data_IF_361805681799
#
_entry.id   IF_361805681799
#
_cell.length_a   1.000
_cell.length_b   1.000
_cell.length_c   1.000
_cell.angle_alpha   90.00
_cell.angle_beta   90.00
_cell.angle_gamma   90.00
#
_symmetry.space_group_name_H-M   'P 1'
#
loop_
_entity.id
_entity.type
_entity.pdbx_description
1 polymer ?
#
# COMPACT_ATOMS: atom_id res chain seq x y z
N UNK A 1 -4.58 -33.93 6.85
CA UNK A 1 -6.21 -33.31 6.73
C UNK A 1 -6.12 -32.25 6.23
N UNK A 2 -6.90 -32.21 5.12
CA UNK A 2 -7.70 -31.56 3.57
C UNK A 2 -7.89 -29.99 4.58
N UNK A 3 -7.17 -28.91 4.41
CA UNK A 3 -7.36 -27.68 5.48
C UNK A 3 -9.02 -27.21 4.50
N UNK A 4 -10.17 -27.19 5.23
CA UNK A 4 -11.57 -26.96 3.87
C UNK A 4 -11.65 -25.61 3.88
N UNK A 5 -10.66 -24.60 3.79
CA UNK A 5 -10.80 -23.48 3.47
C UNK A 5 -11.57 -22.94 2.65
N UNK A 6 -13.13 -22.27 3.27
CA UNK A 6 -14.19 -22.07 2.44
C UNK A 6 -13.58 -20.22 2.24
N UNK A 7 -14.61 -20.11 1.10
CA UNK A 7 -14.62 -18.15 0.45
C UNK A 7 -15.31 -17.58 1.53
N UNK A 8 -15.95 -18.04 2.32
CA UNK A 8 -16.30 -17.57 3.74
C UNK A 8 -15.50 -17.18 4.73
N UNK A 9 -14.58 -18.08 5.01
CA UNK A 9 -13.65 -17.87 5.98
C UNK A 9 -12.72 -16.71 5.74
N UNK A 10 -12.66 -16.63 4.07
CA UNK A 10 -11.39 -16.05 3.78
C UNK A 10 -11.79 -14.56 3.82
N UNK A 11 -13.20 -13.91 3.73
CA UNK A 11 -13.71 -13.04 3.55
C UNK A 11 -14.09 -12.77 4.99
N UNK A 12 -14.04 -13.68 6.27
CA UNK A 12 -14.03 -13.42 7.04
C UNK A 12 -13.14 -13.01 8.05
N UNK A 13 -12.00 -13.58 7.56
CA UNK A 13 -10.24 -13.84 8.14
C UNK A 13 -10.58 -12.04 7.65
N UNK A 14 -10.36 -11.74 5.99
CA UNK A 14 -10.18 -10.13 5.79
C UNK A 14 -10.51 -9.30 6.69
N UNK A 15 -11.96 -9.62 6.96
CA UNK A 15 -13.06 -8.57 7.51
C UNK A 15 -12.46 -8.52 8.71
N UNK A 16 -11.83 -9.21 9.39
CA UNK A 16 -11.24 -9.05 10.63
C UNK A 16 -10.01 -8.75 10.92
N UNK A 17 -9.35 -8.00 9.94
CA UNK A 17 -8.03 -6.91 10.05
C UNK A 17 -8.58 -5.96 10.27
N UNK A 18 -7.60 -4.99 10.53
CA UNK A 18 -7.63 -3.51 11.30
C UNK A 18 -7.69 -2.54 10.14
N UNK A 19 -8.44 -2.18 9.92
CA UNK A 19 -8.91 -0.82 8.63
C UNK A 19 -7.90 0.35 8.67
N UNK A 20 -7.60 0.52 7.84
CA UNK A 20 -6.61 1.76 7.44
C UNK A 20 -7.09 3.20 8.55
N UNK A 21 -8.40 3.14 8.88
CA UNK A 21 -8.87 4.25 9.12
C UNK A 21 -8.69 4.04 10.36
N UNK A 22 -8.72 3.33 11.03
CA UNK A 22 -8.55 2.52 12.68
C UNK A 22 -6.81 2.59 12.97
N UNK A 23 -5.74 2.22 12.11
CA UNK A 23 -4.65 2.72 12.13
C UNK A 23 -4.21 3.76 12.52
N UNK A 24 -4.98 4.91 11.54
CA UNK A 24 -4.63 6.17 11.34
C UNK A 24 -5.30 6.97 12.68
N UNK A 25 -6.04 6.67 13.01
CA UNK A 25 -6.74 7.10 14.32
C UNK A 25 -5.56 6.76 15.32
N UNK A 26 -5.79 5.82 15.74
CA UNK A 26 -4.28 5.26 16.46
C UNK A 26 -3.28 6.15 16.64
N UNK A 27 -2.73 5.98 15.23
CA UNK A 27 -1.40 7.36 14.88
C UNK A 27 -1.86 8.78 15.60
N UNK A 28 -3.12 9.05 15.47
CA UNK A 28 -3.16 9.93 15.71
C UNK A 28 -3.13 10.73 17.24
N UNK A 29 -3.75 9.46 17.74
CA UNK A 29 -4.38 9.50 19.10
C UNK A 29 -2.82 9.27 20.35
N UNK A 30 -1.70 8.52 19.19
CA UNK A 30 -0.61 7.76 19.99
C UNK A 30 0.57 9.26 19.73
N UNK A 31 0.09 10.62 19.44
CA UNK A 31 0.90 11.42 19.11
C UNK A 31 2.45 11.26 18.32
N UNK A 32 1.62 10.41 17.28
CA UNK A 32 2.98 10.29 16.18
C UNK A 32 3.94 9.69 17.03
N UNK A 33 3.86 8.72 17.57
CA UNK A 33 4.95 7.82 18.45
C UNK A 33 4.89 6.31 17.67
N UNK A 34 3.98 5.75 17.00
CA UNK A 34 3.68 4.88 16.04
C UNK A 34 4.39 4.54 15.11
N UNK A 35 4.27 5.99 14.37
CA UNK A 35 5.11 5.97 13.20
C UNK A 35 6.49 5.64 12.94
N UNK A 36 7.08 6.19 14.60
CA UNK A 36 8.57 4.79 14.52
C UNK A 36 9.12 4.11 14.41
N UNK A 37 7.38 2.77 14.27
CA UNK A 37 7.65 1.45 14.23
C UNK A 37 7.55 0.74 13.17
N UNK A 38 7.18 1.96 12.04
CA UNK A 38 6.75 1.86 10.59
C UNK A 38 8.10 1.13 9.79
N UNK A 39 8.35 1.94 9.77
CA UNK A 39 10.04 1.59 9.21
C UNK A 39 10.22 0.19 9.34
N UNK A 40 10.80 -0.33 10.58
CA UNK A 40 11.16 -1.38 11.05
C UNK A 40 10.16 -2.88 10.63
N UNK A 41 8.80 -2.43 10.83
CA UNK A 41 7.86 -3.25 10.20
C UNK A 41 8.00 -3.58 8.78
N UNK A 42 8.04 -2.37 8.16
CA UNK A 42 8.34 -2.65 6.76
C UNK A 42 8.91 -3.64 6.09
N UNK A 43 10.20 -3.38 6.80
CA UNK A 43 11.17 -3.94 6.74
C UNK A 43 11.54 -5.67 6.56
N UNK A 44 10.46 -6.01 8.30
CA UNK A 44 10.36 -7.53 7.97
C UNK A 44 9.28 -7.85 7.48
N UNK A 45 8.28 -7.52 7.04
CA UNK A 45 7.32 -8.25 5.98
C UNK A 45 8.04 -8.20 4.67
N UNK A 46 8.92 -7.32 4.47
CA UNK A 46 9.86 -7.64 2.76
C UNK A 46 10.42 -8.48 3.39
N UNK A 47 11.14 -9.06 4.05
CA UNK A 47 12.09 -10.39 4.69
C UNK A 47 11.04 -11.45 4.65
N UNK A 48 10.18 -11.73 5.30
CA UNK A 48 8.82 -12.48 5.34
C UNK A 48 8.39 -13.31 3.96
N UNK A 49 8.35 -12.11 3.24
CA UNK A 49 8.02 -12.60 1.72
C UNK A 49 9.12 -12.76 1.10
N UNK A 50 10.07 -12.87 1.53
CA UNK A 50 11.91 -13.08 0.90
C UNK A 50 12.36 -12.55 -0.17
N UNK A 51 12.13 -10.93 0.57
CA UNK A 51 12.43 -9.51 -0.22
C UNK A 51 13.66 -9.13 0.84
N UNK A 52 14.61 -8.18 0.31
CA UNK A 52 15.22 -7.30 1.07
C UNK A 52 15.06 -5.86 0.22
N UNK A 53 14.89 -4.97 0.87
CA UNK A 53 14.56 -3.48 0.46
C UNK A 53 15.47 -3.11 -0.62
N UNK A 54 16.51 -3.68 -0.45
CA UNK A 54 17.58 -3.13 -1.91
C UNK A 54 17.66 -4.14 -3.07
N UNK A 55 16.40 -4.90 -3.00
CA UNK A 55 15.43 -5.56 -4.23
C UNK A 55 14.68 -5.22 -4.97
N UNK A 56 14.27 -3.95 -4.43
CA UNK A 56 13.02 -2.73 -5.17
C UNK A 56 13.72 -1.92 -5.94
N UNK A 57 15.73 -1.74 -5.65
CA UNK A 57 16.26 -0.57 -6.02
C UNK A 57 16.47 -0.34 -7.77
N UNK A 58 15.93 -1.77 -8.00
CA UNK A 58 15.95 -2.05 -9.23
C UNK A 58 14.74 -1.27 -10.40
N UNK A 59 13.87 -1.17 -9.67
CA UNK A 59 12.33 -0.45 -10.27
C UNK A 59 12.47 1.31 -10.41
N UNK A 60 12.27 1.61 -11.34
CA UNK A 60 11.90 3.23 -11.62
C UNK A 60 10.87 3.38 -10.93
N UNK A 61 11.23 4.12 -9.87
CA UNK A 61 10.13 4.80 -8.72
C UNK A 61 9.91 5.70 -8.79
N UNK A 62 8.78 6.50 -9.04
CA UNK A 62 8.18 8.15 -8.93
C UNK A 62 7.33 7.97 -7.70
N UNK A 63 8.08 8.55 -6.49
CA UNK A 63 7.28 9.28 -5.22
C UNK A 63 6.27 9.99 -5.12
N UNK A 64 5.45 10.25 -4.96
CA UNK A 64 4.36 11.37 -4.96
C UNK A 64 3.43 11.51 -3.63
N UNK A 65 4.54 12.33 -2.53
CA UNK A 65 4.13 13.15 -1.45
C UNK A 65 3.55 14.17 -1.01
N UNK A 66 2.57 14.74 -0.26
CA UNK A 66 1.88 15.75 -0.01
C UNK A 66 0.45 15.85 0.76
N UNK A 67 -0.29 17.02 0.98
CA UNK A 67 -1.50 16.97 1.55
C UNK A 67 -2.19 16.62 1.04
N UNK A 68 -2.80 17.43 -0.51
CA UNK A 68 -3.17 17.65 -1.45
C UNK A 68 -3.10 17.15 -2.99
N UNK A 69 -3.88 17.30 -3.55
CA UNK A 69 -3.10 17.15 -4.97
C UNK A 69 -2.17 15.61 -5.22
N UNK A 70 -2.02 14.83 -4.79
CA UNK A 70 -1.23 13.35 -5.05
C UNK A 70 -2.17 12.33 -6.29
N UNK A 71 -3.26 12.14 -5.59
CA UNK A 71 -4.31 11.17 -6.72
C UNK A 71 -4.27 12.24 -8.15
N UNK A 72 -4.27 12.91 -8.46
CA UNK A 72 -4.15 13.74 -9.33
C UNK A 72 -3.05 13.53 -10.21
N UNK A 73 -2.04 14.17 -10.07
CA UNK A 73 -0.70 14.40 -9.79
C UNK A 73 -0.16 12.75 -10.18
N UNK A 74 -0.12 11.78 -9.81
CA UNK A 74 0.29 10.53 -10.28
C UNK A 74 -1.18 10.00 -11.24
N UNK A 75 -1.91 10.17 -11.69
CA UNK A 75 -2.38 9.87 -12.72
C UNK A 75 -2.18 10.92 -13.94
N UNK A 76 -1.72 12.18 -13.71
CA UNK A 76 -1.65 12.83 -14.48
C UNK A 76 0.06 12.56 -15.21
N UNK A 77 0.87 12.07 -14.53
CA UNK A 77 2.60 11.41 -14.52
C UNK A 77 2.03 10.06 -15.33
N UNK A 78 1.08 9.15 -14.80
CA UNK A 78 0.72 8.04 -15.65
C UNK A 78 0.06 7.95 -16.92
N UNK A 79 -0.61 9.18 -16.99
CA UNK A 79 -0.54 9.29 -18.19
C UNK A 79 -0.05 10.07 -19.08
N UNK A 80 1.04 10.78 -18.86
CA UNK A 80 2.02 11.25 -19.72
C UNK A 80 3.10 9.97 -19.80
N UNK A 81 3.44 9.19 -19.20
CA UNK A 81 3.97 7.75 -19.12
C UNK A 81 3.67 6.67 -20.02
N UNK A 82 2.50 6.78 -20.15
CA UNK A 82 1.30 5.65 -20.84
C UNK A 82 1.46 6.09 -22.45
N UNK A 83 1.84 7.13 -22.95
CA UNK A 83 1.11 8.07 -23.89
C UNK A 83 2.89 7.92 -24.81
N UNK A 84 3.65 8.10 -24.10
CA UNK A 84 5.33 7.93 -24.62
C UNK A 84 5.61 6.35 -24.46
N UNK A 85 4.93 5.18 -24.80
CA UNK A 85 4.91 3.91 -24.86
C UNK A 85 5.52 2.72 -23.80
N UNK A 86 5.72 3.44 -23.05
CA UNK A 86 6.27 2.75 -21.20
C UNK A 86 5.01 1.37 -21.42
N UNK A 87 5.73 0.50 -21.72
CA UNK A 87 4.75 -0.78 -21.90
C UNK A 87 4.49 -1.36 -20.28
N UNK A 88 5.51 -1.00 -19.57
CA UNK A 88 5.36 -1.34 -17.81
C UNK A 88 4.88 -0.31 -16.99
N UNK A 89 3.78 0.37 -16.90
CA UNK A 89 3.61 1.22 -16.08
C UNK A 89 2.83 0.85 -15.04
N UNK A 90 2.40 1.23 -13.78
CA UNK A 90 2.05 0.84 -12.67
C UNK A 90 1.65 2.12 -12.05
N UNK A 91 0.61 2.44 -11.18
CA UNK A 91 0.08 3.06 -10.75
C UNK A 91 -0.38 2.69 -9.06
N UNK A 92 -0.12 2.92 -8.48
CA UNK A 92 -0.57 3.01 -6.86
C UNK A 92 -0.99 4.16 -6.46
N UNK A 93 -2.16 4.45 -5.80
CA UNK A 93 -3.10 5.34 -4.87
C UNK A 93 -3.74 5.28 -3.70
N UNK A 94 -4.41 5.61 -3.11
CA UNK A 94 -5.33 5.90 -1.50
C UNK A 94 -5.48 7.14 -1.20
N UNK A 95 -6.95 6.52 -0.77
CA UNK A 95 -7.80 6.18 -0.85
C UNK A 95 -8.35 5.60 -1.93
N UNK A 96 -9.11 4.57 -2.12
CA UNK A 96 -9.69 3.82 -3.19
C UNK A 96 -10.93 3.85 -2.67
N UNK A 97 -11.94 5.08 -3.98
CA UNK A 97 -13.40 5.00 -4.07
C UNK A 97 -14.26 3.76 -4.12
N UNK A 98 -14.77 3.81 -3.24
CA UNK A 98 -15.93 2.85 -3.06
C UNK A 98 -17.23 3.23 -3.22
N UNK A 99 -17.81 3.28 -4.03
CA UNK A 99 -19.07 3.19 -4.87
C UNK A 99 -20.20 2.40 -3.81
N UNK A 100 -20.48 2.98 -2.65
CA UNK A 100 -21.58 2.71 -1.46
C UNK A 100 -22.87 2.34 -2.07
#
# INVERSE_FOLDING_TARGET
MQDNRTYNDAVNSLNSLQTNSAILEAIRASGGSLNRKSLPELREFCRTIGYEPSDFDRLNVIHIAGTKGKGSTSALVESILRHYNQSQIRLYTSPHLVAV
#
